data_IF_042675090023
#
_entry.id   IF_042675090023
#
_cell.length_a   1.000
_cell.length_b   1.000
_cell.length_c   1.000
_cell.angle_alpha   90.00
_cell.angle_beta   90.00
_cell.angle_gamma   90.00
#
_symmetry.space_group_name_H-M   'P 1'
#
loop_
_entity.id
_entity.type
_entity.pdbx_description
1 polymer ?
#
# COMPACT_ATOMS: atom_id res chain seq x y z
N UNK A 1 25.34 2.28 0.01
CA UNK A 1 24.03 2.03 -0.11
C UNK A 1 23.67 3.53 0.11
N UNK A 2 22.55 3.81 -1.04
CA UNK A 2 21.82 5.35 -0.88
C UNK A 2 20.31 4.70 -0.31
N UNK A 3 20.14 5.79 0.87
CA UNK A 3 18.63 5.90 1.75
C UNK A 3 17.40 6.89 1.39
N UNK A 4 16.51 6.77 0.99
CA UNK A 4 15.58 7.73 0.75
C UNK A 4 15.19 8.25 2.19
N UNK A 5 14.72 9.75 2.48
CA UNK A 5 14.52 9.85 3.74
C UNK A 5 12.61 9.91 3.73
N UNK A 6 12.54 10.02 5.19
CA UNK A 6 11.14 9.77 5.22
C UNK A 6 10.21 11.17 5.72
N UNK A 7 8.97 11.01 5.39
CA UNK A 7 8.75 12.37 6.00
C UNK A 7 7.92 12.22 7.13
N UNK A 8 7.75 13.47 8.04
CA UNK A 8 7.41 13.00 9.60
C UNK A 8 6.68 13.81 9.95
N UNK A 9 5.24 13.36 10.37
CA UNK A 9 4.22 14.66 11.01
C UNK A 9 4.90 15.39 12.16
N UNK A 10 4.04 16.30 12.60
CA UNK A 10 4.14 17.47 13.39
C UNK A 10 4.47 16.86 15.08
N UNK A 11 4.15 15.80 15.36
CA UNK A 11 4.21 14.74 16.22
C UNK A 11 5.78 14.22 16.58
N UNK A 12 6.20 13.84 14.71
CA UNK A 12 7.58 13.14 14.59
C UNK A 12 7.26 11.75 14.17
N UNK A 13 5.76 10.92 13.87
CA UNK A 13 5.59 10.47 13.59
C UNK A 13 5.76 9.82 12.29
N UNK A 14 6.68 8.70 11.72
CA UNK A 14 6.59 8.80 9.95
C UNK A 14 5.10 8.40 9.59
N UNK A 15 4.89 9.37 8.40
CA UNK A 15 3.51 8.97 7.37
C UNK A 15 4.21 8.05 6.33
N UNK A 16 2.84 7.18 6.98
CA UNK A 16 2.37 6.17 6.26
C UNK A 16 1.53 6.23 4.81
N UNK A 17 1.66 5.72 3.74
CA UNK A 17 0.99 5.04 2.61
C UNK A 17 -0.77 4.98 3.16
N UNK A 18 -1.96 5.25 2.70
CA UNK A 18 -2.87 4.70 3.32
C UNK A 18 -3.23 3.21 3.53
N UNK A 19 -2.69 2.47 2.48
CA UNK A 19 -2.59 1.05 2.39
C UNK A 19 -1.56 0.44 3.32
N UNK A 20 -0.55 1.25 3.86
CA UNK A 20 0.80 0.89 4.47
C UNK A 20 0.16 0.53 5.74
N UNK A 21 0.02 -0.71 6.57
CA UNK A 21 0.01 -1.19 8.18
C UNK A 21 1.38 -0.93 8.82
N UNK A 22 1.43 -0.40 10.07
CA UNK A 22 2.64 -0.47 11.31
C UNK A 22 2.46 -1.58 11.89
N UNK A 23 3.68 -2.53 11.78
CA UNK A 23 3.68 -4.00 12.56
C UNK A 23 4.29 -4.05 13.72
N UNK A 24 5.39 -3.43 13.74
CA UNK A 24 6.27 -3.54 15.04
C UNK A 24 7.10 -1.99 15.23
N UNK A 25 7.36 -1.67 16.36
CA UNK A 25 7.93 -0.51 17.17
C UNK A 25 9.19 -0.89 17.63
N UNK A 26 10.78 -0.56 17.64
CA UNK A 26 11.57 -1.02 18.95
C UNK A 26 12.36 0.21 18.81
N UNK A 27 12.67 0.46 19.64
CA UNK A 27 13.32 1.57 20.51
C UNK A 27 14.72 0.84 20.22
N UNK A 28 16.03 2.31 20.25
CA UNK A 28 17.47 2.13 20.45
C UNK A 28 18.03 1.06 19.45
N UNK A 29 17.81 1.47 18.54
CA UNK A 29 18.11 0.54 17.40
C UNK A 29 19.48 1.56 16.53
N UNK A 30 20.26 0.85 16.12
CA UNK A 30 21.28 1.48 15.18
C UNK A 30 21.42 0.99 13.77
N UNK A 31 21.74 2.04 13.33
CA UNK A 31 21.97 1.17 11.67
C UNK A 31 23.74 1.17 10.77
N UNK A 32 24.35 0.01 11.18
CA UNK A 32 24.92 0.06 10.68
C UNK A 32 25.51 -0.39 9.32
N UNK A 33 25.81 0.46 8.59
CA UNK A 33 26.31 0.66 6.90
C UNK A 33 27.93 -0.37 6.73
N UNK A 34 27.81 -1.43 5.44
CA UNK A 34 28.75 -2.23 4.92
C UNK A 34 28.50 -2.00 3.50
N UNK A 35 29.96 -1.82 2.87
CA UNK A 35 29.92 -1.25 1.39
C UNK A 35 29.68 -2.70 0.44
N UNK A 36 29.15 -2.90 -0.07
CA UNK A 36 29.43 -3.87 -1.23
C UNK A 36 30.99 -4.18 -1.87
N UNK A 37 31.02 -5.51 -1.51
CA UNK A 37 32.60 -6.03 -1.89
C UNK A 37 32.91 -5.62 -3.42
N UNK A 38 33.89 -4.90 -3.40
CA UNK A 38 34.49 -3.91 -4.66
C UNK A 38 34.24 -2.81 -5.25
N UNK A 39 33.46 -2.07 -4.01
CA UNK A 39 32.97 -0.71 -4.85
C UNK A 39 32.39 0.43 -3.73
N UNK A 40 33.07 1.20 -3.35
CA UNK A 40 32.52 2.06 -1.69
C UNK A 40 32.91 1.50 -0.52
N UNK A 41 33.76 2.68 0.13
CA UNK A 41 33.90 1.82 1.10
C UNK A 41 32.43 1.86 2.25
N UNK A 42 32.72 1.79 3.58
CA UNK A 42 32.03 0.98 4.73
C UNK A 42 30.96 2.15 5.26
N UNK A 43 30.32 2.80 3.94
CA UNK A 43 29.37 4.22 4.18
C UNK A 43 28.11 4.06 3.25
N UNK A 44 27.08 4.62 4.17
CA UNK A 44 25.59 4.53 3.19
C UNK A 44 24.63 5.42 3.94
N UNK A 45 23.67 5.21 3.85
CA UNK A 45 22.75 6.13 4.37
C UNK A 45 21.72 7.54 3.21
N UNK A 46 21.37 9.03 3.95
CA UNK A 46 20.73 9.61 3.11
C UNK A 46 21.87 10.19 2.63
N UNK A 47 21.41 10.29 1.12
CA UNK A 47 22.28 11.52 0.24
C UNK A 47 22.50 12.79 0.61
N UNK A 48 24.16 12.74 0.82
CA UNK A 48 24.86 14.26 1.05
C UNK A 48 24.77 13.92 2.70
N UNK A 49 24.37 13.13 3.45
CA UNK A 49 24.71 12.53 4.97
C UNK A 49 24.94 11.15 4.91
N UNK A 50 25.75 10.91 4.18
CA UNK A 50 26.37 9.60 4.25
C UNK A 50 27.45 9.28 5.36
N UNK A 51 27.28 8.12 5.84
CA UNK A 51 27.92 7.97 7.38
C UNK A 51 28.50 6.27 7.50
N UNK A 52 29.20 5.61 8.37
CA UNK A 52 29.25 4.35 8.51
C UNK A 52 28.21 3.57 9.58
N UNK A 53 27.54 4.80 10.18
CA UNK A 53 26.51 4.48 10.83
C UNK A 53 25.05 5.05 11.16
N UNK A 54 24.22 5.60 11.60
CA UNK A 54 23.08 6.07 12.22
C UNK A 54 23.17 5.02 13.82
N UNK A 55 23.14 6.36 14.73
CA UNK A 55 22.62 5.83 16.13
C UNK A 55 21.57 6.25 16.76
N UNK A 56 21.22 5.57 18.22
CA UNK A 56 20.06 5.67 18.89
C UNK A 56 18.45 6.33 18.18
N UNK A 57 18.24 5.50 17.22
CA UNK A 57 17.27 5.80 16.50
C UNK A 57 16.10 4.73 17.02
N UNK A 58 14.31 5.42 16.40
CA UNK A 58 13.68 4.41 16.67
C UNK A 58 13.08 3.16 15.36
N UNK A 59 13.26 2.15 15.29
CA UNK A 59 12.91 1.35 14.01
C UNK A 59 11.55 0.77 14.02
N UNK A 60 10.72 1.21 13.19
CA UNK A 60 9.31 0.69 12.50
C UNK A 60 9.01 -0.06 11.67
N UNK A 61 8.92 -0.55 11.56
CA UNK A 61 8.65 -2.13 10.63
C UNK A 61 6.91 -2.01 10.33
N UNK A 62 7.20 -1.93 9.56
CA UNK A 62 5.51 -1.54 8.37
C UNK A 62 5.52 -2.83 7.46
N UNK A 63 4.39 -2.94 6.85
CA UNK A 63 4.10 -4.05 5.70
C UNK A 63 5.23 -3.74 4.37
N UNK A 64 5.58 -2.38 4.61
CA UNK A 64 6.15 -2.20 2.93
C UNK A 64 8.02 -1.79 3.29
N UNK A 65 7.87 -0.94 4.24
CA UNK A 65 9.37 -0.17 4.84
C UNK A 65 9.99 -0.84 6.20
N UNK A 66 11.05 -0.37 6.54
CA UNK A 66 11.77 -0.71 7.72
C UNK A 66 12.12 0.69 7.76
N UNK A 67 11.54 1.72 8.51
CA UNK A 67 11.79 2.97 8.71
C UNK A 67 12.64 3.23 10.08
N UNK A 68 13.77 3.98 9.62
CA UNK A 68 15.00 4.19 11.20
C UNK A 68 14.37 5.78 11.60
N UNK A 69 13.73 6.03 12.86
CA UNK A 69 13.97 7.38 12.96
C UNK A 69 14.54 7.81 13.50
N UNK A 70 15.32 8.57 13.17
CA UNK A 70 16.13 10.19 13.87
C UNK A 70 15.05 10.51 15.27
N UNK A 71 15.67 10.14 16.66
CA UNK A 71 15.04 10.26 17.63
C UNK A 71 15.60 11.53 18.46
N UNK A 72 16.83 12.29 17.87
CA UNK A 72 17.35 13.27 18.22
C UNK A 72 16.87 14.17 17.67
N UNK A 73 16.42 14.15 16.29
CA UNK A 73 16.50 15.61 15.82
C UNK A 73 14.52 15.62 15.07
N UNK A 74 14.12 14.49 15.68
CA UNK A 74 12.74 14.59 15.90
C UNK A 74 11.58 16.08 16.67
N UNK A 75 10.66 16.22 15.80
CA UNK A 75 9.74 16.26 14.83
C UNK A 75 10.24 16.55 13.37
N UNK A 76 11.77 16.78 12.89
CA UNK A 76 12.26 17.18 11.84
C UNK A 76 13.15 15.79 11.56
N UNK A 77 12.44 15.51 10.25
CA UNK A 77 13.23 14.29 9.53
C UNK A 77 14.82 14.21 10.23
N UNK A 78 15.88 15.01 10.06
CA UNK A 78 16.77 14.87 10.95
C UNK A 78 17.39 13.51 9.62
N UNK A 79 18.59 12.52 10.03
CA UNK A 79 18.78 11.33 9.70
C UNK A 79 17.84 10.34 9.52
N UNK A 80 16.45 10.53 9.42
CA UNK A 80 15.63 9.92 9.58
C UNK A 80 15.40 8.87 8.15
N UNK A 81 15.31 7.57 7.60
CA UNK A 81 15.59 7.03 6.61
C UNK A 81 14.69 6.31 6.26
N UNK A 82 14.89 4.98 5.32
CA UNK A 82 13.74 4.32 4.48
C UNK A 82 14.51 3.26 3.61
N UNK A 83 14.53 1.94 4.52
CA UNK A 83 14.79 0.84 3.69
C UNK A 83 13.27 -0.02 2.89
N UNK A 84 12.84 -0.17 1.76
CA UNK A 84 12.06 -0.87 1.62
C UNK A 84 11.96 -2.39 1.48
N UNK A 85 11.09 -2.89 2.14
CA UNK A 85 11.20 -3.95 2.03
C UNK A 85 11.32 -4.99 0.78
N UNK A 86 10.79 -4.57 -0.30
CA UNK A 86 10.83 -4.80 -2.05
C UNK A 86 12.79 -4.63 -2.08
N UNK A 87 12.97 -4.32 -1.24
CA UNK A 87 14.66 -4.35 -1.40
C UNK A 87 15.83 -5.42 -0.83
N UNK A 88 14.84 -6.02 0.01
CA UNK A 88 15.98 -7.14 0.72
C UNK A 88 15.75 -8.37 -0.07
N UNK A 89 17.35 -8.74 0.03
CA UNK A 89 17.45 -10.03 -0.73
C UNK A 89 17.67 -10.90 0.05
N UNK A 90 18.20 -10.73 1.00
CA UNK A 90 18.10 -11.79 2.48
C UNK A 90 18.48 -10.81 4.10
N UNK A 91 18.09 -11.64 4.75
CA UNK A 91 18.79 -11.60 6.25
C UNK A 91 19.55 -12.99 7.23
N UNK A 92 20.07 -12.39 7.72
CA UNK A 92 21.17 -13.45 8.57
C UNK A 92 21.07 -12.78 9.96
N UNK A 93 20.90 -13.60 11.59
CA UNK A 93 21.85 -13.09 11.89
C UNK A 93 23.14 -12.91 11.96
N UNK A 94 23.27 -12.14 12.90
CA UNK A 94 25.03 -11.99 13.37
C UNK A 94 25.60 -12.32 14.46
N UNK A 95 26.38 -13.84 13.96
CA UNK A 95 27.26 -14.47 15.50
C UNK A 95 27.83 -13.36 16.16
N UNK A 96 27.65 -13.24 17.41
CA UNK A 96 28.22 -12.43 18.66
C UNK A 96 29.72 -13.12 18.50
N UNK A 97 30.42 -12.71 18.57
CA UNK A 97 32.28 -12.89 18.66
C UNK A 97 32.03 -13.05 20.20
N UNK A 98 32.90 -14.20 20.79
CA UNK A 98 33.25 -14.46 22.45
C UNK A 98 33.74 -13.33 22.99
N UNK A 99 34.06 -11.69 22.64
CA UNK A 99 34.31 -10.51 23.20
C UNK A 99 33.76 -9.72 22.68
N UNK A 100 32.70 -10.10 21.88
CA UNK A 100 32.00 -8.84 21.08
C UNK A 100 30.59 -8.10 22.70
N UNK A 101 30.11 -7.41 22.47
CA UNK A 101 29.40 -6.35 22.99
C UNK A 101 27.91 -7.74 22.53
N UNK A 102 27.00 -8.05 23.86
CA UNK A 102 25.67 -8.41 24.18
C UNK A 102 24.36 -7.67 23.44
N UNK A 103 24.53 -6.77 22.25
CA UNK A 103 23.91 -5.98 21.33
C UNK A 103 23.82 -7.15 20.48
N UNK A 104 22.38 -8.03 20.49
CA UNK A 104 22.15 -8.69 18.96
C UNK A 104 22.11 -7.67 17.98
N UNK A 105 22.22 -8.48 16.69
CA UNK A 105 22.75 -7.82 15.30
C UNK A 105 22.26 -8.69 14.31
N UNK A 106 21.27 -7.93 13.38
CA UNK A 106 20.77 -8.68 12.11
C UNK A 106 21.34 -7.78 11.06
N UNK A 107 21.77 -8.40 10.03
CA UNK A 107 22.18 -8.09 8.63
C UNK A 107 21.27 -8.51 7.55
N UNK A 108 20.97 -7.47 6.72
CA UNK A 108 20.59 -7.43 5.58
C UNK A 108 20.87 -6.76 4.47
N UNK A 109 20.86 -7.74 3.77
CA UNK A 109 21.39 -7.40 2.50
C UNK A 109 20.47 -6.47 1.05
N UNK A 110 20.48 -5.88 0.62
CA UNK A 110 19.74 -4.80 -0.05
C UNK A 110 19.91 -5.03 -1.39
N UNK A 111 19.41 -4.65 -2.37
CA UNK A 111 19.38 -4.57 -3.93
C UNK A 111 19.51 -2.97 -4.22
N UNK A 112 21.08 -2.54 -5.09
CA UNK A 112 20.81 -1.40 -5.49
C UNK A 112 19.52 -0.20 -6.97
N UNK A 113 19.82 0.73 -6.87
CA UNK A 113 19.10 0.70 -7.98
C UNK A 113 17.59 0.97 -7.69
N UNK A 114 17.16 1.73 -6.79
CA UNK A 114 15.93 2.32 -5.86
C UNK A 114 15.98 3.84 -5.63
N UNK A 115 17.01 4.62 -5.12
CA UNK A 115 16.70 5.85 -4.89
C UNK A 115 17.24 6.67 -6.26
N UNK A 116 18.29 5.85 -6.94
CA UNK A 116 19.41 6.20 -8.24
C UNK A 116 20.02 5.18 -9.03
N UNK A 117 20.69 5.67 -10.28
CA UNK A 117 21.58 5.72 -10.55
C UNK A 117 22.91 5.12 -9.79
N UNK A 118 22.92 6.19 -8.64
CA UNK A 118 24.76 5.81 -8.06
C UNK A 118 24.22 4.85 -6.71
N UNK A 119 22.97 4.30 -6.50
CA UNK A 119 22.78 3.85 -5.40
C UNK A 119 23.05 1.90 -5.89
N UNK A 120 24.35 1.82 -5.53
CA UNK A 120 25.11 0.11 -5.55
C UNK A 120 24.61 -0.66 -4.79
N UNK A 121 23.32 0.31 -3.62
CA UNK A 121 22.57 -1.15 -2.80
C UNK A 121 24.05 -0.84 -1.76
N UNK A 122 23.49 -2.55 -0.84
CA UNK A 122 24.89 -2.99 -0.14
C UNK A 122 24.45 -3.54 1.20
N UNK A 123 24.75 -3.35 2.08
CA UNK A 123 24.61 -4.38 3.28
C UNK A 123 24.25 -3.01 4.15
N UNK A 124 23.11 -3.43 5.45
CA UNK A 124 22.64 -2.72 6.57
C UNK A 124 22.61 -3.74 7.46
N UNK A 125 23.15 -3.32 8.79
CA UNK A 125 23.03 -3.79 10.41
C UNK A 125 22.19 -3.17 11.10
N UNK A 126 21.01 -3.94 11.26
CA UNK A 126 20.84 -3.70 12.85
C UNK A 126 21.11 -3.85 13.91
N UNK A 127 21.55 -3.24 14.55
CA UNK A 127 22.19 -3.12 15.90
C UNK A 127 21.26 -2.66 17.35
N UNK A 128 20.43 -4.41 17.39
CA UNK A 128 19.94 -3.86 19.10
C UNK A 128 20.40 -3.48 20.03
N UNK A 129 20.65 -2.34 20.69
CA UNK A 129 20.74 -1.51 22.06
C UNK A 129 19.39 -1.94 22.71
N UNK A 130 17.93 -1.58 22.95
CA UNK A 130 17.10 -1.20 23.77
C UNK A 130 16.54 -3.14 24.05
N UNK A 131 15.24 -3.09 23.61
CA UNK A 131 14.81 -4.25 24.38
C UNK A 131 14.77 -5.60 23.56
N UNK A 132 14.32 -6.84 23.95
CA UNK A 132 14.60 -7.94 23.37
C UNK A 132 14.04 -7.94 21.33
N UNK A 133 15.14 -7.90 20.34
CA UNK A 133 14.71 -8.31 19.25
C UNK A 133 13.35 -9.12 18.38
N UNK A 134 13.65 -9.86 19.37
CA UNK A 134 13.00 -11.50 19.15
C UNK A 134 11.41 -11.07 18.22
N UNK A 135 10.77 -10.35 19.00
CA UNK A 135 9.54 -10.04 18.40
C UNK A 135 9.09 -9.07 17.25
N UNK A 136 10.33 -8.81 16.89
CA UNK A 136 10.14 -7.43 15.58
C UNK A 136 11.25 -8.65 14.69
N UNK A 137 12.52 -8.96 14.83
CA UNK A 137 12.65 -10.17 13.91
C UNK A 137 11.65 -10.94 13.36
N UNK A 138 10.85 -11.83 14.45
CA UNK A 138 9.40 -12.79 13.66
C UNK A 138 8.88 -12.21 12.36
N UNK A 139 8.19 -10.86 13.09
CA UNK A 139 7.15 -10.15 12.14
C UNK A 139 8.09 -9.83 10.85
N UNK A 140 9.13 -9.18 11.11
CA UNK A 140 10.10 -8.81 9.72
C UNK A 140 9.81 -10.35 8.30
N UNK A 141 10.69 -11.01 9.53
CA UNK A 141 10.12 -12.45 8.29
C UNK A 141 9.09 -13.12 7.83
N UNK A 142 8.01 -12.60 8.65
CA UNK A 142 6.70 -12.86 8.20
C UNK A 142 6.12 -11.56 7.23
N UNK A 143 7.00 -10.19 7.31
CA UNK A 143 6.66 -9.25 6.42
C UNK A 143 6.73 -9.51 5.22
N UNK A 144 8.55 -9.78 5.23
CA UNK A 144 9.20 -10.24 4.33
C UNK A 144 8.63 -11.53 2.78
N UNK A 145 8.12 -12.50 3.99
CA UNK A 145 7.00 -13.82 3.32
C UNK A 145 6.01 -13.45 2.63
N UNK A 146 5.34 -12.21 3.27
CA UNK A 146 3.77 -11.51 3.08
C UNK A 146 3.98 -10.65 1.51
N UNK A 147 4.96 -10.25 1.68
CA UNK A 147 5.25 -9.24 0.27
C UNK A 147 4.39 -8.47 -0.06
N UNK A 148 4.01 -7.64 0.74
CA UNK A 148 2.42 -6.87 0.79
C UNK A 148 2.23 -5.92 -0.14
N UNK A 149 3.90 -5.53 -0.29
CA UNK A 149 4.27 -4.27 -2.01
C UNK A 149 3.95 -5.06 -2.98
N UNK A 150 3.51 -6.18 -3.36
CA UNK A 150 3.19 -6.78 -4.08
C UNK A 150 1.78 -7.16 -4.84
N UNK A 151 0.81 -6.91 -3.67
CA UNK A 151 -0.47 -6.95 -3.48
C UNK A 151 -0.83 -5.64 -4.31
N UNK A 152 -1.94 -5.96 -5.71
CA UNK A 152 -1.98 -4.97 -6.43
C UNK A 152 -3.18 -4.33 -5.54
N UNK A 153 -2.84 -2.32 -5.17
CA UNK A 153 -3.68 -1.62 -4.36
C UNK A 153 -5.29 -2.48 -5.03
N UNK A 154 -6.33 -2.91 -3.57
CA UNK A 154 -7.19 -2.78 -4.02
C UNK A 154 -7.86 -2.12 -4.33
N UNK A 155 -7.97 -1.59 -5.72
CA UNK A 155 -8.80 -1.09 -6.32
C UNK A 155 -10.12 -2.31 -6.22
N UNK A 156 -10.99 -2.19 -5.74
CA UNK A 156 -12.50 -2.98 -5.18
C UNK A 156 -12.67 -3.75 -6.48
N UNK A 157 -11.83 -4.31 -7.60
CA UNK A 157 -12.43 -4.57 -8.39
C UNK A 157 -13.35 -5.99 -7.80
N UNK A 158 -14.62 -5.84 -7.88
CA UNK A 158 -15.68 -6.24 -7.36
C UNK A 158 -16.06 -7.28 -8.52
N UNK A 159 -15.16 -8.57 -8.52
CA UNK A 159 -15.24 -9.69 -9.33
C UNK A 159 -16.65 -10.26 -9.81
N UNK A 160 -16.44 -9.07 -11.12
CA UNK A 160 -17.50 -9.50 -11.72
C UNK A 160 -17.43 -11.29 -11.69
N UNK A 161 -17.98 -11.62 -10.90
CA UNK A 161 -18.43 -13.37 -10.94
C UNK A 161 -19.55 -13.30 -12.36
N UNK A 162 -19.00 -13.62 -13.66
CA UNK A 162 -19.88 -13.63 -15.05
C UNK A 162 -20.08 -15.07 -14.46
N UNK A 163 -21.40 -14.86 -13.54
CA UNK A 163 -22.45 -16.09 -13.91
C UNK A 163 -22.93 -16.20 -15.21
N UNK A 164 -22.07 -17.37 -16.15
CA UNK A 164 -22.48 -17.56 -17.27
C UNK A 164 -23.87 -18.76 -17.25
N UNK A 165 -25.15 -18.15 -16.50
CA UNK A 165 -25.90 -19.19 -16.69
C UNK A 165 -26.31 -18.87 -18.33
N UNK A 166 -25.80 -19.70 -18.80
CA UNK A 166 -26.62 -20.18 -20.39
C UNK A 166 -28.25 -20.45 -20.21
N UNK A 167 -29.06 -20.04 -20.18
CA UNK A 167 -30.36 -20.11 -20.80
C UNK A 167 -31.02 -19.70 -22.54
N UNK A 168 -30.48 -21.51 -22.52
CA UNK A 168 -31.05 -21.58 -23.84
C UNK A 168 -32.87 -21.20 -24.36
N UNK A 169 -33.35 -20.31 -24.94
CA UNK A 169 -34.31 -20.79 -25.79
C UNK A 169 -35.62 -19.85 -25.52
N UNK A 170 -36.05 -19.15 -26.93
CA UNK A 170 -37.21 -18.78 -27.49
C UNK A 170 -38.50 -17.71 -26.95
N UNK A 171 -38.30 -16.92 -27.42
CA UNK A 171 -39.28 -16.24 -28.45
C UNK A 171 -39.04 -15.27 -29.92
N UNK A 172 -39.70 -15.42 -30.90
CA UNK A 172 -39.25 -14.33 -32.08
C UNK A 172 -40.66 -13.03 -31.88
N UNK A 173 -39.56 -12.00 -33.00
CA UNK A 173 -40.08 -10.85 -33.30
C UNK A 173 -39.30 -9.88 -33.90
N UNK A 174 -39.47 -9.99 -35.27
CA UNK A 174 -39.34 -8.38 -35.69
C UNK A 174 -37.86 -7.79 -36.09
N UNK A 175 -37.13 -7.80 -37.25
CA UNK A 175 -36.38 -7.16 -38.26
C UNK A 175 -36.61 -5.96 -38.34
N UNK A 176 -35.99 -4.82 -39.29
CA UNK A 176 -34.56 -4.13 -39.19
C UNK A 176 -34.49 -2.91 -39.19
N UNK A 177 -33.49 -2.30 -39.00
CA UNK A 177 -33.48 -0.84 -39.17
C UNK A 177 -31.94 -0.28 -39.87
N UNK A 178 -31.20 -0.40 -40.60
CA UNK A 178 -30.05 0.51 -41.33
C UNK A 178 -29.63 1.62 -41.11
N UNK A 179 -28.17 1.90 -40.94
CA UNK A 179 -27.64 3.20 -40.21
C UNK A 179 -26.20 3.05 -40.73
N UNK A 180 -25.91 3.27 -41.49
CA UNK A 180 -24.31 3.40 -42.33
C UNK A 180 -23.91 4.47 -41.81
N UNK A 181 -22.98 5.59 -41.17
CA UNK A 181 -22.37 6.84 -40.86
C UNK A 181 -20.92 6.52 -41.01
N UNK A 182 -20.38 6.89 -41.94
CA UNK A 182 -18.89 7.35 -42.71
C UNK A 182 -18.84 8.79 -42.24
N UNK A 183 -18.08 9.55 -41.42
CA UNK A 183 -17.79 10.84 -41.47
C UNK A 183 -16.13 11.17 -41.56
N UNK A 184 -15.68 11.22 -42.22
CA UNK A 184 -14.30 12.41 -42.77
C UNK A 184 -14.18 13.44 -42.76
N UNK A 185 -13.21 13.93 -41.78
CA UNK A 185 -12.52 15.26 -41.78
C UNK A 185 -11.39 15.83 -41.23
N UNK A 186 -10.25 15.07 -42.02
CA UNK A 186 -9.41 16.57 -42.60
C UNK A 186 -8.89 17.51 -42.10
N UNK A 187 -7.69 17.94 -41.90
CA UNK A 187 -7.50 19.07 -41.34
C UNK A 187 -5.75 18.87 -41.40
N UNK A 188 -5.24 18.52 -42.49
CA UNK A 188 -3.44 18.64 -42.88
C UNK A 188 -3.45 20.22 -43.57
N UNK A 189 -2.42 20.71 -43.49
CA UNK A 189 -1.79 22.20 -44.00
C UNK A 189 -0.52 22.08 -43.48
N UNK A 190 0.45 21.89 -44.53
CA UNK A 190 1.80 22.10 -44.86
C UNK A 190 2.35 23.44 -45.25
N UNK A 191 3.17 24.05 -44.35
CA UNK A 191 4.68 23.12 -45.57
C UNK A 191 6.20 24.22 -44.78
N UNK A 192 7.06 23.04 -44.37
CA UNK A 192 8.45 23.82 -44.87
C UNK A 192 9.14 25.19 -43.72
N UNK A 193 9.94 24.65 -43.51
CA UNK A 193 11.21 23.70 -43.04
C UNK A 193 12.33 24.44 -42.80
N UNK A 194 13.46 24.51 -41.65
CA UNK A 194 14.99 24.36 -41.69
C UNK A 194 15.53 23.45 -40.92
N UNK A 195 16.21 22.47 -41.16
CA UNK A 195 17.35 21.60 -40.49
C UNK A 195 17.89 21.74 -39.21
N UNK A 196 17.92 20.38 -38.80
CA UNK A 196 19.07 19.27 -37.74
C UNK A 196 19.48 19.68 -36.28
N UNK A 197 18.64 18.75 -35.89
CA UNK A 197 20.00 17.82 -34.84
C UNK A 197 19.18 16.57 -34.31
N UNK A 198 19.10 15.42 -34.34
CA UNK A 198 18.47 14.40 -34.01
C UNK A 198 19.03 14.44 -32.48
N UNK A 199 18.24 14.26 -31.28
CA UNK A 199 18.53 14.03 -29.92
C UNK A 199 17.09 13.53 -29.04
N UNK A 200 16.90 12.33 -29.22
CA UNK A 200 15.58 11.79 -28.60
C UNK A 200 14.78 12.67 -27.38
N UNK A 201 13.55 13.05 -27.54
CA UNK A 201 12.81 13.80 -26.56
C UNK A 201 12.28 12.70 -26.19
N UNK A 202 12.65 12.87 -24.78
CA UNK A 202 11.70 12.41 -23.47
C UNK A 202 11.49 13.09 -22.35
N UNK A 203 10.31 13.66 -21.66
CA UNK A 203 10.37 14.00 -20.58
C UNK A 203 10.31 15.87 -20.27
N UNK A 204 9.71 16.77 -21.11
CA UNK A 204 9.00 17.98 -21.00
C UNK A 204 7.35 18.00 -20.75
N UNK A 205 6.99 16.74 -20.41
CA UNK A 205 5.45 16.53 -19.57
C UNK A 205 5.61 16.92 -18.24
N UNK A 206 6.52 17.16 -17.56
CA UNK A 206 6.22 16.82 -16.52
C UNK A 206 6.42 18.24 -15.59
N UNK A 207 7.23 19.77 -16.02
CA UNK A 207 7.46 20.76 -16.03
C UNK A 207 6.63 21.59 -16.30
N UNK A 208 5.09 21.32 -16.73
CA UNK A 208 4.02 21.96 -16.98
C UNK A 208 3.36 22.15 -15.70
N UNK A 209 3.54 21.60 -14.40
CA UNK A 209 2.40 21.76 -13.19
C UNK A 209 3.47 22.24 -11.63
N UNK A 210 4.86 22.89 -12.09
CA UNK A 210 5.67 23.13 -10.97
C UNK A 210 5.77 24.62 -11.13
N UNK A 211 5.09 25.18 -9.76
CA UNK A 211 4.35 26.78 -9.45
C UNK A 211 3.38 26.71 -8.71
N UNK A 212 2.92 28.41 -8.56
CA UNK A 212 1.75 28.64 -7.57
C UNK A 212 0.71 28.37 -8.34
N UNK A 213 0.50 28.11 -9.32
CA UNK A 213 -1.04 27.71 -10.33
C UNK A 213 -0.38 26.17 -10.66
N UNK A 214 -0.06 25.11 -10.13
CA UNK A 214 0.40 23.66 -10.19
C UNK A 214 -0.45 23.76 -9.15
N UNK A 215 0.20 24.53 -7.79
CA UNK A 215 -0.05 24.26 -6.81
C UNK A 215 -1.93 24.42 -5.67
N UNK A 216 -2.00 25.10 -6.89
CA UNK A 216 -3.49 25.80 -6.97
C UNK A 216 -4.56 24.56 -7.23
N UNK A 217 -3.95 24.01 -8.50
CA UNK A 217 -4.28 22.66 -9.49
C UNK A 217 -4.64 21.38 -8.71
N UNK A 218 -3.68 21.24 -8.27
CA UNK A 218 -2.84 19.78 -6.93
C UNK A 218 -4.21 20.50 -5.94
N UNK A 219 -4.52 21.65 -4.97
CA UNK A 219 -5.11 21.62 -4.13
C UNK A 219 -6.85 21.99 -4.40
N UNK A 220 -7.22 22.19 -6.14
CA UNK A 220 -8.44 21.71 -6.37
C UNK A 220 -9.13 20.46 -6.39
N UNK A 221 -7.89 20.23 -7.33
CA UNK A 221 -8.17 18.60 -7.65
C UNK A 221 -8.18 17.68 -5.78
N UNK A 222 -7.36 17.59 -5.15
CA UNK A 222 -7.46 16.81 -3.65
C UNK A 222 -8.85 17.35 -3.06
N UNK A 223 -9.41 18.96 -3.29
CA UNK A 223 -10.62 19.01 -2.40
C UNK A 223 -11.84 18.70 -3.44
N UNK A 224 -11.83 18.11 -5.06
CA UNK A 224 -12.82 17.51 -5.89
C UNK A 224 -12.19 15.71 -5.56
N UNK A 225 -11.41 15.25 -5.05
CA UNK A 225 -11.62 14.05 -4.53
C UNK A 225 -12.06 13.61 -3.33
N UNK A 226 -12.27 14.53 -1.97
CA UNK A 226 -12.50 14.33 -0.91
C UNK A 226 -13.73 14.40 -1.18
N UNK A 227 -14.88 15.22 -2.04
CA UNK A 227 -15.60 15.60 -2.35
C UNK A 227 -16.34 14.11 -2.79
N UNK A 228 -15.78 13.85 -3.94
CA UNK A 228 -15.86 12.62 -4.59
C UNK A 228 -16.02 10.97 -3.29
N UNK A 229 -14.92 10.81 -3.45
CA UNK A 229 -14.76 9.61 -2.04
C UNK A 229 -15.95 10.12 -0.61
N UNK A 230 -16.19 10.94 -0.34
CA UNK A 230 -17.73 11.20 0.66
C UNK A 230 -18.80 10.73 0.26
N UNK A 231 -18.48 11.69 -1.07
CA UNK A 231 -19.81 10.65 -1.82
C UNK A 231 -20.38 9.44 -1.82
N UNK A 232 -18.91 8.68 -2.41
CA UNK A 232 -18.58 7.25 -2.41
C UNK A 232 -19.17 6.33 -0.69
N UNK A 233 -18.14 7.15 0.10
CA UNK A 233 -19.02 6.54 1.34
C UNK A 233 -20.09 7.00 1.78
N UNK A 234 -21.04 7.85 1.50
CA UNK A 234 -22.66 7.80 1.73
C UNK A 234 -23.44 6.41 0.52
N UNK A 235 -22.99 6.20 -0.51
CA UNK A 235 -23.56 4.98 -1.40
C UNK A 235 -23.22 4.31 -0.25
N UNK A 236 -22.34 3.98 -0.24
CA UNK A 236 -21.64 2.43 0.63
C UNK A 236 -22.61 2.00 1.80
N UNK A 237 -22.69 3.30 2.85
CA UNK A 237 -23.28 3.62 3.63
C UNK A 237 -24.91 3.08 3.32
N UNK A 238 -24.95 3.79 2.71
CA UNK A 238 -27.23 3.20 1.99
C UNK A 238 -26.87 2.09 1.43
N UNK A 239 -25.84 1.00 1.09
CA UNK A 239 -25.89 0.04 0.44
C UNK A 239 -26.20 -1.09 1.50
N UNK A 240 -25.13 -0.52 2.31
CA UNK A 240 -25.24 -1.50 4.13
C UNK A 240 -26.50 -1.57 4.65
N UNK A 241 -27.17 -0.15 4.83
CA UNK A 241 -28.22 0.04 5.48
C UNK A 241 -29.64 -0.73 4.84
N UNK A 242 -29.34 -1.11 3.36
CA UNK A 242 -30.05 -1.62 2.80
C UNK A 242 -29.75 -3.16 3.11
N UNK A 243 -29.16 -3.75 2.88
CA UNK A 243 -28.66 -4.92 3.40
C UNK A 243 -29.07 -5.29 4.74
N UNK A 244 -29.15 -4.49 5.86
CA UNK A 244 -29.29 -4.66 7.06
C UNK A 244 -30.54 -4.52 6.82
N UNK A 245 -31.68 -3.51 6.43
CA UNK A 245 -33.01 -3.74 6.46
C UNK A 245 -33.37 -5.27 5.55
N UNK A 246 -32.82 -6.39 4.32
CA UNK A 246 -32.82 -7.29 3.67
C UNK A 246 -32.90 -8.32 5.08
N UNK A 247 -31.77 -8.12 5.76
CA UNK A 247 -31.31 -9.10 7.23
C UNK A 247 -32.57 -8.99 8.09
N UNK A 248 -32.78 -7.88 8.49
CA UNK A 248 -33.91 -7.72 9.79
C UNK A 248 -35.33 -8.44 9.38
N UNK A 249 -35.88 -7.80 7.54
CA UNK A 249 -37.09 -8.48 7.36
C UNK A 249 -37.25 -9.93 7.20
N UNK A 250 -35.61 -10.70 6.85
CA UNK A 250 -35.55 -11.73 7.12
C UNK A 250 -35.64 -12.85 8.66
N UNK A 251 -35.23 -12.27 9.30
CA UNK A 251 -35.01 -12.68 10.82
C UNK A 251 -36.89 -12.20 11.64
N UNK A 252 -37.15 -11.55 11.05
CA UNK A 252 -38.96 -11.12 11.28
C UNK A 252 -39.62 -12.19 10.85
N UNK A 253 -39.55 -12.66 9.85
CA UNK A 253 -39.95 -14.24 8.76
C UNK A 253 -39.88 -15.16 9.73
N UNK A 254 -38.83 -15.49 9.94
CA UNK A 254 -38.52 -16.83 10.57
C UNK A 254 -39.09 -16.61 12.39
N UNK A 255 -38.87 -15.63 12.45
CA UNK A 255 -39.65 -15.31 13.61
C UNK A 255 -41.24 -15.87 13.64
N UNK A 256 -41.89 -15.16 12.91
CA UNK A 256 -43.34 -15.34 12.44
C UNK A 256 -43.15 -16.92 12.05
N UNK A 257 -42.45 -17.67 11.44
CA UNK A 257 -42.79 -19.09 10.96
C UNK A 257 -42.79 -20.27 12.30
N UNK A 258 -41.68 -19.66 12.91
CA UNK A 258 -41.73 -20.36 14.42
C UNK A 258 -42.63 -20.02 15.65
N UNK A 259 -42.98 -18.94 15.50
CA UNK A 259 -44.78 -18.29 16.29
C UNK A 259 -45.60 -19.77 15.68
N UNK A 260 -45.53 -19.39 14.41
CA UNK A 260 -46.79 -20.33 13.31
C UNK A 260 -46.20 -21.95 13.69
N UNK A 261 -44.95 -22.62 13.81
CA UNK A 261 -45.10 -23.74 14.29
C UNK A 261 -45.63 -24.33 15.52
N UNK A 262 -45.54 -23.40 16.20
CA UNK A 262 -45.41 -23.14 18.03
C UNK A 262 -47.02 -23.79 17.98
N UNK A 263 -48.00 -22.68 17.39
CA UNK A 263 -49.24 -22.48 17.43
C UNK A 263 -49.97 -23.96 16.76
N UNK A 264 -49.08 -24.32 15.93
CA UNK A 264 -49.19 -25.80 14.69
C UNK A 264 -49.41 -26.98 15.75
N UNK A 265 -48.25 -26.95 16.79
CA UNK A 265 -47.51 -28.21 17.78
C UNK A 265 -48.71 -27.97 18.86
N UNK A 266 -48.93 -26.88 19.58
CA UNK A 266 -50.40 -26.86 20.73
C UNK A 266 -51.75 -27.10 19.98
N UNK A 267 -51.92 -26.99 19.12
CA UNK A 267 -53.40 -27.03 18.37
C UNK A 267 -53.54 -29.18 18.32
N UNK A 268 -52.64 -29.66 18.21
CA UNK A 268 -52.56 -31.23 17.77
C UNK A 268 -53.03 -32.11 19.57
N UNK A 269 -52.55 -31.30 20.12
CA UNK A 269 -52.53 -31.73 21.87
C UNK A 269 -53.59 -31.54 22.35
N UNK A 270 -54.60 -30.80 21.49
CA UNK A 270 -56.07 -30.38 21.76
C UNK A 270 -57.54 -31.34 21.33
N UNK A 271 -57.24 -32.21 20.65
CA UNK A 271 -58.06 -32.71 19.73
C UNK A 271 -58.58 -34.20 20.36
N UNK A 272 -58.40 -34.87 21.85
CA UNK A 272 -58.92 -35.86 22.38
C UNK A 272 -59.32 -36.12 23.12
N UNK A 273 -60.41 -35.34 23.64
CA UNK A 273 -61.28 -35.83 24.76
C UNK A 273 -62.44 -34.90 24.43
N UNK A 274 -63.36 -35.92 23.64
CA UNK A 274 -64.92 -35.81 23.62
C UNK A 274 -65.44 -36.98 22.86
N UNK A 275 -65.36 -38.40 23.17
CA UNK A 275 -66.70 -39.88 23.32
C UNK A 275 -66.41 -40.23 23.65
#
# INVERSE_FOLDING_TARGET
MLLEGVALTSSGRPVLAPEELELKILEKTDLEFTGAKGGGGDVGGLEGRVGDKYTGGVLFLTSHRLIWQDQTSAPQPGLSCVVHLARVIATSAVKNAMFSTRTRRLRIECRGGVVGPDDAGGVITLAFRGGPPDPLLKCLADALQRRAWLSEPHTTRVAASATASASSGHHQHGAPGMGLGDGTGTGATTTSGVEASTAPAYTAARASHAGVGGILLRQRQEAAARQSALGEAFTDMEALMDKAKDMVLLAEHFTRALQKQRQATQGDLGGHAHA
#
